data_IF_753368538865
#
_entry.id   IF_753368538865
#
_cell.length_a   1.000
_cell.length_b   1.000
_cell.length_c   1.000
_cell.angle_alpha   90.00
_cell.angle_beta   90.00
_cell.angle_gamma   90.00
#
_symmetry.space_group_name_H-M   'P 1'
#
loop_
_entity.id
_entity.type
_entity.pdbx_description
1 polymer ?
#
# COMPACT_ATOMS: atom_id res chain seq x y z
N UNK A 1 5.21 -13.80 13.83
CA UNK A 1 5.96 -12.73 14.46
C UNK A 1 7.06 -12.31 13.87
N UNK A 2 7.16 -11.60 12.97
CA UNK A 2 8.60 -11.05 11.97
C UNK A 2 9.88 -10.18 13.59
N UNK A 3 10.39 -10.84 14.15
CA UNK A 3 11.13 -10.48 15.44
C UNK A 3 11.39 -8.75 14.88
N UNK A 4 10.89 -7.48 14.95
CA UNK A 4 11.24 -6.51 15.22
C UNK A 4 12.74 -6.53 14.95
N UNK A 5 13.46 -5.84 13.76
CA UNK A 5 14.55 -5.62 13.78
C UNK A 5 15.22 -4.63 14.89
N UNK A 6 16.85 -4.97 16.07
CA UNK A 6 17.02 -4.94 16.84
C UNK A 6 18.14 -4.05 16.89
N UNK A 7 18.53 -2.88 17.56
CA UNK A 7 19.51 -1.95 17.28
C UNK A 7 20.57 -2.66 17.25
N UNK A 8 21.34 -1.62 16.61
CA UNK A 8 23.26 -2.50 16.14
C UNK A 8 24.16 -2.18 17.52
N UNK A 9 23.39 -1.31 17.72
CA UNK A 9 24.59 -1.35 19.29
C UNK A 9 24.75 -2.20 20.24
N UNK A 10 25.87 -2.78 20.19
CA UNK A 10 26.38 -3.79 21.22
C UNK A 10 25.74 -3.34 22.88
N UNK A 11 24.84 -4.43 23.51
CA UNK A 11 24.25 -4.56 24.52
C UNK A 11 22.81 -4.01 24.31
N UNK A 12 22.57 -3.27 22.69
CA UNK A 12 21.31 -2.99 23.11
C UNK A 12 19.68 -3.66 22.57
N UNK A 13 19.36 -4.18 23.17
CA UNK A 13 18.09 -4.34 23.01
C UNK A 13 17.22 -4.10 22.49
N UNK A 14 16.53 -2.67 22.20
CA UNK A 14 15.63 -1.95 21.96
C UNK A 14 15.48 -2.34 20.45
N UNK A 15 14.09 -1.97 19.57
CA UNK A 15 13.61 -1.73 18.69
C UNK A 15 14.09 -0.85 17.82
N UNK A 16 14.77 -1.08 16.91
CA UNK A 16 15.09 -0.02 15.70
C UNK A 16 14.24 0.50 15.26
N UNK A 17 14.51 1.95 15.10
CA UNK A 17 13.63 2.66 13.99
C UNK A 17 13.89 3.75 13.61
N UNK A 18 15.34 3.44 13.09
CA UNK A 18 16.08 4.34 12.16
C UNK A 18 17.03 3.21 11.19
N UNK A 19 17.92 3.77 10.38
CA UNK A 19 18.74 3.13 9.77
C UNK A 19 20.06 4.01 8.94
N UNK A 20 21.28 3.99 9.74
CA UNK A 20 22.37 4.81 9.46
C UNK A 20 23.01 4.35 8.48
N UNK A 21 23.73 4.58 7.45
CA UNK A 21 24.96 4.64 6.19
C UNK A 21 25.54 5.57 6.19
N UNK A 22 26.81 5.08 5.82
CA UNK A 22 27.64 6.06 6.04
C UNK A 22 28.57 6.34 4.58
N UNK A 23 28.42 7.50 3.99
CA UNK A 23 28.96 7.40 2.77
C UNK A 23 30.62 7.60 2.84
N UNK A 24 31.50 6.88 2.76
CA UNK A 24 32.96 7.38 2.78
C UNK A 24 33.36 8.73 1.96
N UNK A 25 33.10 8.08 0.59
CA UNK A 25 33.71 9.42 -0.28
C UNK A 25 32.99 10.66 0.04
N UNK A 26 32.13 10.95 0.54
CA UNK A 26 31.47 12.25 0.64
C UNK A 26 31.46 12.39 2.29
N UNK A 27 32.62 12.02 2.99
CA UNK A 27 32.20 11.62 4.59
C UNK A 27 30.68 12.13 5.29
N UNK A 28 30.14 11.90 5.16
CA UNK A 28 28.52 11.89 4.89
C UNK A 28 28.03 10.76 5.97
N UNK A 29 27.63 10.84 7.03
CA UNK A 29 26.77 9.75 7.92
C UNK A 29 25.40 10.00 7.65
N UNK A 30 24.20 9.19 6.63
CA UNK A 30 22.74 9.81 6.34
C UNK A 30 22.36 8.53 7.61
N UNK A 31 21.30 9.52 8.49
CA UNK A 31 20.49 8.64 9.30
C UNK A 31 19.03 8.79 8.73
N UNK A 32 18.57 7.67 8.41
CA UNK A 32 17.13 7.75 7.63
C UNK A 32 15.81 7.18 8.47
N UNK A 33 14.57 6.96 8.12
CA UNK A 33 13.86 5.73 8.16
C UNK A 33 14.13 4.49 8.74
N UNK A 34 13.94 3.59 9.05
CA UNK A 34 13.94 2.05 9.39
C UNK A 34 13.78 1.93 8.05
N UNK A 35 15.04 0.76 7.08
CA UNK A 35 14.78 0.25 5.84
C UNK A 35 13.90 -0.42 5.87
N UNK A 36 13.19 -0.77 4.90
CA UNK A 36 11.92 -1.67 4.59
C UNK A 36 12.49 -3.23 4.90
N UNK A 37 13.65 -3.63 4.63
CA UNK A 37 14.67 -4.73 4.59
C UNK A 37 15.99 -4.26 5.32
N UNK A 38 16.47 -5.29 5.61
CA UNK A 38 17.96 -5.25 6.43
C UNK A 38 19.18 -5.35 5.76
N UNK A 39 19.73 -4.06 5.25
CA UNK A 39 20.27 -3.85 4.12
C UNK A 39 21.89 -4.35 5.24
N UNK A 40 22.44 -5.06 3.91
CA UNK A 40 24.16 -5.86 4.64
C UNK A 40 25.18 -4.90 4.70
N UNK A 41 24.97 -3.23 5.00
CA UNK A 41 25.74 -2.13 5.05
C UNK A 41 25.10 -1.05 6.13
N UNK A 42 24.02 -0.94 6.46
CA UNK A 42 23.62 -0.08 7.23
C UNK A 42 23.32 -0.62 8.62
N UNK A 43 23.13 0.55 9.56
CA UNK A 43 22.88 0.33 11.01
C UNK A 43 21.62 0.80 11.04
N UNK A 44 21.22 -0.12 12.22
CA UNK A 44 19.82 -0.01 12.71
C UNK A 44 19.92 0.71 14.08
N UNK A 45 19.23 1.96 14.51
CA UNK A 45 19.24 2.55 15.29
C UNK A 45 17.53 2.62 15.87
N UNK A 46 17.71 2.34 17.51
CA UNK A 46 16.87 2.47 18.14
C UNK A 46 16.81 4.30 18.75
N UNK A 47 16.08 5.01 19.23
CA UNK A 47 15.20 6.01 18.88
C UNK A 47 16.21 6.55 19.35
N UNK A 48 16.51 6.68 20.82
CA UNK A 48 17.80 7.17 21.93
C UNK A 48 19.33 7.07 20.45
N UNK A 49 19.64 5.83 20.48
CA UNK A 49 20.92 5.85 19.89
C UNK A 49 20.72 6.74 18.43
N UNK A 50 19.92 7.17 18.01
CA UNK A 50 19.95 7.63 16.72
C UNK A 50 20.04 9.20 16.78
N UNK A 51 19.55 9.86 18.05
CA UNK A 51 19.45 10.75 18.27
C UNK A 51 21.12 11.41 18.80
N UNK A 52 21.65 10.19 19.97
CA UNK A 52 22.94 10.50 20.46
C UNK A 52 24.00 10.44 19.24
N UNK A 53 23.61 9.57 18.22
CA UNK A 53 24.44 9.47 17.15
C UNK A 53 25.52 10.67 16.83
N UNK A 54 26.94 10.23 16.66
CA UNK A 54 27.82 11.69 15.93
C UNK A 54 28.53 10.65 14.90
N UNK A 55 28.42 12.10 13.98
CA UNK A 55 29.81 11.48 12.90
C UNK A 55 31.21 11.80 13.57
N UNK A 56 32.16 10.99 12.67
CA UNK A 56 33.84 11.45 12.91
C UNK A 56 34.02 12.83 12.52
N UNK A 57 35.21 13.41 12.89
CA UNK A 57 35.27 14.75 12.58
C UNK A 57 35.41 15.17 11.53
N UNK A 58 34.71 16.48 11.13
CA UNK A 58 34.64 16.36 9.81
C UNK A 58 33.88 15.99 8.42
N UNK A 59 33.00 14.96 9.35
CA UNK A 59 31.83 14.66 8.29
C UNK A 59 31.09 15.00 8.87
N UNK A 60 29.50 15.09 7.55
CA UNK A 60 28.65 15.69 8.01
C UNK A 60 27.68 14.77 8.14
N UNK A 61 26.40 15.09 9.19
CA UNK A 61 25.21 13.99 9.74
C UNK A 61 24.16 14.83 8.78
N UNK A 62 23.63 14.18 7.78
CA UNK A 62 22.37 14.20 7.42
C UNK A 62 21.11 13.01 8.11
N UNK A 63 20.30 14.27 8.48
CA UNK A 63 19.19 13.59 8.87
C UNK A 63 18.13 13.56 8.12
N UNK A 64 17.48 12.32 7.66
CA UNK A 64 16.46 12.41 6.38
C UNK A 64 15.35 12.61 7.36
N UNK A 65 14.49 14.01 7.29
CA UNK A 65 13.32 14.19 7.84
C UNK A 65 12.43 13.26 7.38
N UNK A 66 11.81 12.96 8.70
CA UNK A 66 10.54 11.79 7.79
C UNK A 66 9.11 12.59 8.59
N UNK A 67 8.58 12.55 7.32
CA UNK A 67 7.18 12.20 8.66
C UNK A 67 7.18 11.25 9.43
N UNK A 68 7.22 10.76 10.43
CA UNK A 68 7.38 9.84 11.31
C UNK A 68 5.85 9.31 11.64
N UNK A 69 4.92 10.09 11.03
CA UNK A 69 3.42 9.89 11.08
C UNK A 69 2.79 9.81 9.40
N UNK A 70 2.99 8.92 8.92
CA UNK A 70 2.46 8.41 7.73
C UNK A 70 0.95 7.67 9.41
N UNK A 71 -0.12 8.69 9.21
CA UNK A 71 -0.73 8.07 10.36
C UNK A 71 -2.12 6.74 9.95
N UNK A 72 -1.45 6.38 8.78
CA UNK A 72 -2.34 5.22 8.13
C UNK A 72 -3.54 5.62 7.73
N UNK A 73 -4.50 4.85 7.01
CA UNK A 73 -5.99 5.13 6.40
C UNK A 73 -6.24 4.91 8.20
N UNK A 74 -7.28 6.25 7.95
CA UNK A 74 -8.24 6.27 9.36
C UNK A 74 -9.34 5.23 9.39
N UNK A 75 -9.48 5.54 10.17
CA UNK A 75 -10.91 4.47 10.48
C UNK A 75 -11.82 4.69 9.39
N UNK A 76 -12.42 5.26 8.85
CA UNK A 76 -13.02 6.16 8.00
C UNK A 76 -13.13 5.15 6.62
N UNK A 77 -11.28 5.68 6.18
CA UNK A 77 -10.56 4.72 4.93
C UNK A 77 -10.77 3.53 4.43
N UNK A 78 -10.80 2.87 6.49
CA UNK A 78 -11.22 1.52 6.46
C UNK A 78 -12.40 0.82 6.59
N UNK A 79 -13.27 1.16 6.90
CA UNK A 79 -14.63 1.33 6.31
C UNK A 79 -15.21 1.52 5.05
N UNK A 80 -14.51 2.42 4.30
CA UNK A 80 -14.92 2.78 2.94
C UNK A 80 -14.39 1.33 1.96
N UNK A 81 -12.54 0.91 1.99
CA UNK A 81 -12.18 -0.07 1.79
C UNK A 81 -13.29 -1.36 1.82
N UNK A 82 -13.62 -1.54 2.93
CA UNK A 82 -15.07 -2.61 3.50
C UNK A 82 -15.96 -2.50 3.01
N UNK A 83 -16.54 -1.12 2.49
CA UNK A 83 -17.81 -1.11 1.78
C UNK A 83 -17.72 -1.45 0.24
N UNK A 84 -16.51 -1.28 -0.14
CA UNK A 84 -16.22 -1.34 -1.79
C UNK A 84 -15.61 -2.31 -2.02
N UNK A 85 -15.11 -3.60 -0.89
CA UNK A 85 -14.78 -5.12 -1.25
C UNK A 85 -16.42 -5.44 -1.09
N UNK A 86 -17.17 -5.42 -0.32
CA UNK A 86 -18.44 -5.72 0.05
C UNK A 86 -19.62 -5.35 -1.58
N UNK A 87 -18.90 -4.01 -2.17
CA UNK A 87 -19.61 -4.01 -3.37
C UNK A 87 -19.17 -4.51 -4.76
N UNK A 88 -17.86 -4.55 -4.39
CA UNK A 88 -17.48 -5.55 -5.78
C UNK A 88 -17.56 -7.05 -5.64
N UNK A 89 -17.87 -7.59 -4.50
CA UNK A 89 -18.69 -9.22 -4.37
C UNK A 89 -20.05 -9.33 -4.52
N UNK A 90 -20.47 -8.31 -4.76
CA UNK A 90 -22.43 -8.44 -4.89
C UNK A 90 -22.25 -9.40 -6.46
N UNK A 91 -22.93 -10.52 -6.21
CA UNK A 91 -23.15 -10.99 -7.84
C UNK A 91 -23.96 -9.94 -8.04
N UNK A 92 -23.21 -9.99 -9.65
CA UNK A 92 -24.20 -9.43 -10.99
C UNK A 92 -25.81 -9.27 -10.51
N UNK A 93 -26.32 -8.69 -10.52
CA UNK A 93 -28.10 -8.85 -10.33
C UNK A 93 -28.24 -9.99 -11.78
N UNK A 94 -29.14 -10.45 -11.70
CA UNK A 94 -29.50 -11.21 -12.87
C UNK A 94 -30.07 -10.50 -13.70
N UNK A 95 -30.06 -10.39 -15.42
CA UNK A 95 -30.51 -9.36 -15.95
C UNK A 95 -31.88 -9.91 -15.97
N UNK A 96 -32.45 -8.78 -16.39
CA UNK A 96 -34.44 -8.81 -16.27
C UNK A 96 -34.50 -9.90 -17.50
N UNK A 97 -34.89 -10.88 -17.08
CA UNK A 97 -35.52 -11.96 -17.88
C UNK A 97 -36.53 -11.25 -18.45
N UNK A 98 -35.93 -10.52 -19.97
CA UNK A 98 -36.82 -10.42 -21.19
C UNK A 98 -38.13 -11.19 -21.52
N UNK A 99 -39.48 -11.05 -20.95
CA UNK A 99 -40.04 -12.55 -21.56
C UNK A 99 -40.31 -12.21 -22.65
N UNK A 100 -40.11 -13.79 -23.60
CA UNK A 100 -40.37 -13.92 -24.91
C UNK A 100 -41.60 -13.02 -25.54
N UNK A 101 -42.57 -12.25 -25.08
CA UNK A 101 -43.96 -12.16 -24.87
C UNK A 101 -44.02 -10.47 -25.25
N UNK A 102 -42.68 -10.10 -24.56
CA UNK A 102 -42.23 -8.51 -24.85
C UNK A 102 -41.64 -7.76 -26.36
N UNK A 103 -41.67 -9.09 -26.92
CA UNK A 103 -40.59 -9.06 -28.07
C UNK A 103 -41.39 -8.55 -29.49
N UNK A 104 -41.75 -7.14 -29.86
CA UNK A 104 -42.41 -6.60 -30.57
C UNK A 104 -41.90 -6.86 -32.05
N UNK A 105 -40.66 -7.51 -32.02
CA UNK A 105 -40.17 -8.34 -33.55
C UNK A 105 -40.49 -9.90 -33.88
N UNK A 106 -41.13 -10.29 -32.50
CA UNK A 106 -42.12 -11.83 -33.01
C UNK A 106 -42.86 -11.72 -33.77
N UNK A 107 -43.19 -11.81 -35.14
CA UNK A 107 -44.15 -11.80 -35.82
C UNK A 107 -44.40 -13.11 -36.29
N UNK A 108 -46.11 -13.64 -36.19
CA UNK A 108 -46.39 -14.65 -35.55
C UNK A 108 -46.15 -15.60 -37.12
N UNK A 109 -45.40 -16.74 -37.04
CA UNK A 109 -45.17 -17.77 -38.45
C UNK A 109 -46.55 -18.69 -38.65
N UNK A 110 -46.83 -17.98 -39.38
CA UNK A 110 -48.09 -18.46 -40.31
C UNK A 110 -47.53 -19.15 -42.01
N UNK A 111 -46.68 -19.95 -42.29
CA UNK A 111 -46.31 -20.65 -43.73
C UNK A 111 -45.67 -19.45 -44.42
N UNK A 112 -44.13 -19.78 -44.67
CA UNK A 112 -43.41 -19.08 -45.29
C UNK A 112 -43.13 -17.68 -45.82
N UNK A 113 -44.13 -16.60 -45.29
CA UNK A 113 -44.23 -15.35 -45.86
C UNK A 113 -43.91 -14.82 -44.43
N UNK A 114 -43.34 -13.90 -44.70
CA UNK A 114 -42.71 -12.98 -43.63
C UNK A 114 -43.09 -11.30 -43.88
N UNK A 115 -44.08 -10.90 -43.41
CA UNK A 115 -44.43 -9.19 -43.43
C UNK A 115 -43.83 -8.76 -42.07
N UNK A 116 -43.17 -7.32 -43.28
CA UNK A 116 -42.37 -6.72 -42.13
C UNK A 116 -43.33 -4.81 -42.30
N UNK A 117 -44.14 -4.63 -41.17
CA UNK A 117 -44.96 -3.19 -41.07
C UNK A 117 -43.78 -2.21 -40.45
N UNK A 118 -43.93 -1.23 -41.38
CA UNK A 118 -43.05 -0.24 -41.39
C UNK A 118 -44.02 1.07 -40.88
N UNK A 119 -43.48 1.64 -39.47
CA UNK A 119 -43.35 3.31 -39.41
C UNK A 119 -42.46 3.96 -38.93
#
# INVERSE_FOLDING_TARGET
MNPARRCSRTACGRAAVATLTYVYADQTAVLGPLSVHAEPHAYDLCEQHSERLSAPRGWEVLRLAHDLRDPGPSNDDLLALADAVREAARPPEPAPHVHPADDPSQGVRRGHLRVLTTD
#
